data_IF_639059335575
#
_entry.id   IF_639059335575
#
_cell.length_a   1.000
_cell.length_b   1.000
_cell.length_c   1.000
_cell.angle_alpha   90.00
_cell.angle_beta   90.00
_cell.angle_gamma   90.00
#
_symmetry.space_group_name_H-M   'P 1'
#
loop_
_entity.id
_entity.type
_entity.pdbx_description
1 polymer ?
#
# COMPACT_ATOMS: atom_id res chain seq x y z
N UNK A 1 -13.49 44.05 38.17
CA UNK A 1 -15.33 44.68 38.30
C UNK A 1 -15.64 43.59 37.36
N UNK A 2 -16.57 42.61 38.23
CA UNK A 2 -17.75 41.56 37.73
C UNK A 2 -18.56 41.88 36.87
N UNK A 3 -19.08 40.91 36.45
CA UNK A 3 -20.37 39.73 37.36
C UNK A 3 -20.05 38.97 36.47
N UNK A 4 -20.54 37.03 37.03
CA UNK A 4 -21.09 36.76 37.24
C UNK A 4 -22.26 36.02 35.84
N UNK A 5 -22.09 34.37 35.64
CA UNK A 5 -22.63 33.53 36.33
C UNK A 5 -24.20 33.60 35.60
N UNK A 6 -24.54 31.94 35.16
CA UNK A 6 -26.19 31.53 35.60
C UNK A 6 -25.92 29.92 34.15
N UNK A 7 -25.67 29.09 34.55
CA UNK A 7 -26.46 27.72 35.45
C UNK A 7 -27.50 27.94 35.39
N UNK A 8 -28.26 26.91 34.36
CA UNK A 8 -29.23 25.84 34.70
C UNK A 8 -29.49 24.78 33.57
N UNK A 9 -28.96 23.35 34.15
CA UNK A 9 -29.93 22.37 34.64
C UNK A 9 -30.90 21.91 33.99
N UNK A 10 -30.67 20.64 33.62
CA UNK A 10 -31.99 19.39 33.89
C UNK A 10 -33.39 19.58 33.24
N UNK A 11 -33.03 18.61 32.25
CA UNK A 11 -34.35 17.32 33.01
C UNK A 11 -34.06 16.12 31.50
N UNK A 12 -34.32 15.10 32.33
CA UNK A 12 -34.58 13.77 32.04
C UNK A 12 -35.77 13.67 31.44
N UNK A 13 -35.94 12.68 30.41
CA UNK A 13 -37.35 11.89 30.54
C UNK A 13 -37.34 11.06 29.99
N UNK A 14 -36.96 9.90 30.86
CA UNK A 14 -36.79 8.35 30.17
C UNK A 14 -38.72 7.80 29.38
N UNK A 15 -39.09 7.20 28.40
CA UNK A 15 -40.50 6.67 28.50
C UNK A 15 -40.23 5.06 27.81
N UNK A 16 -40.06 4.18 28.63
CA UNK A 16 -40.22 2.69 28.03
C UNK A 16 -41.68 2.24 28.02
N UNK A 17 -42.20 1.90 26.99
CA UNK A 17 -42.99 0.84 26.35
C UNK A 17 -42.65 0.76 24.88
N UNK A 18 -42.96 -0.85 24.46
CA UNK A 18 -44.01 -1.82 24.86
C UNK A 18 -43.27 -3.00 24.07
N UNK A 19 -43.27 -4.50 24.96
CA UNK A 19 -43.56 -5.57 24.16
C UNK A 19 -44.50 -5.90 23.46
N UNK A 20 -44.78 -5.87 21.75
CA UNK A 20 -45.74 -6.99 21.15
C UNK A 20 -44.87 -7.88 20.59
N UNK A 21 -44.92 -9.17 21.02
CA UNK A 21 -44.76 -10.67 20.55
C UNK A 21 -46.17 -10.70 19.47
N UNK A 22 -45.60 -11.21 18.15
CA UNK A 22 -47.18 -11.57 17.49
C UNK A 22 -46.28 -12.94 17.10
N UNK A 23 -46.37 -14.33 17.63
CA UNK A 23 -45.69 -15.23 16.51
C UNK A 23 -46.93 -15.37 15.21
N UNK A 24 -46.78 -16.16 14.59
CA UNK A 24 -47.57 -16.39 13.22
C UNK A 24 -46.73 -17.59 12.50
N UNK A 25 -47.12 -18.80 12.96
CA UNK A 25 -46.72 -19.85 12.03
C UNK A 25 -47.85 -20.01 10.43
N UNK A 26 -46.85 -19.99 9.26
CA UNK A 26 -47.46 -20.56 8.50
C UNK A 26 -46.97 -21.68 7.75
N UNK A 27 -48.05 -23.03 7.63
CA UNK A 27 -47.67 -23.96 7.38
C UNK A 27 -46.99 -24.67 6.07
N UNK A 28 -46.26 -25.72 6.08
CA UNK A 28 -45.18 -26.65 4.91
C UNK A 28 -46.50 -26.71 3.92
N UNK A 29 -46.02 -26.91 2.48
CA UNK A 29 -46.59 -27.20 1.80
C UNK A 29 -45.19 -27.74 0.58
N UNK A 30 -45.24 -29.00 1.00
CA UNK A 30 -44.48 -30.15 0.50
C UNK A 30 -44.60 -30.12 -1.22
N UNK A 31 -44.15 -30.21 -1.85
CA UNK A 31 -44.14 -30.46 -3.72
C UNK A 31 -42.77 -31.57 -3.57
N UNK A 32 -43.59 -32.60 -3.52
CA UNK A 32 -42.40 -34.25 -4.12
C UNK A 32 -42.73 -34.32 -5.55
N UNK A 33 -41.19 -33.89 -5.60
CA UNK A 33 -40.98 -34.64 -7.55
C UNK A 33 -40.41 -35.86 -7.54
N UNK A 34 -40.71 -36.55 -8.11
CA UNK A 34 -40.32 -37.77 -8.62
C UNK A 34 -38.73 -38.35 -8.62
N UNK A 35 -37.91 -38.95 -7.69
CA UNK A 35 -36.53 -39.45 -8.44
C UNK A 35 -36.62 -40.46 -9.45
N UNK A 36 -35.90 -39.42 -10.72
CA UNK A 36 -35.82 -40.25 -11.73
C UNK A 36 -34.25 -41.57 -11.74
N UNK A 37 -35.06 -42.79 -11.42
CA UNK A 37 -33.80 -43.73 -11.05
C UNK A 37 -32.88 -43.60 -12.70
N UNK A 38 -31.91 -43.23 -12.58
CA UNK A 38 -30.50 -43.56 -13.94
C UNK A 38 -30.09 -44.84 -13.41
N UNK A 39 -30.32 -45.64 -14.77
CA UNK A 39 -30.21 -47.29 -14.46
C UNK A 39 -28.67 -47.21 -14.94
N UNK A 40 -27.59 -47.72 -14.71
CA UNK A 40 -26.21 -48.23 -14.47
C UNK A 40 -25.98 -48.91 -15.63
N UNK A 41 -25.43 -48.20 -17.03
CA UNK A 41 -24.79 -49.01 -18.61
C UNK A 41 -23.91 -49.74 -18.00
N UNK A 42 -23.62 -51.10 -18.64
CA UNK A 42 -22.41 -52.06 -18.29
C UNK A 42 -21.14 -51.23 -19.13
N UNK A 43 -20.46 -51.13 -18.23
CA UNK A 43 -18.80 -50.84 -19.30
C UNK A 43 -18.38 -52.05 -19.50
N UNK A 44 -17.68 -52.00 -21.09
CA UNK A 44 -17.09 -52.96 -21.78
C UNK A 44 -15.24 -53.59 -20.82
N UNK A 45 -15.49 -54.37 -20.15
CA UNK A 45 -14.16 -54.46 -20.03
C UNK A 45 -13.12 -54.56 -20.67
N UNK A 46 -12.32 -53.98 -20.90
CA UNK A 46 -10.61 -53.82 -21.93
C UNK A 46 -10.03 -54.68 -20.72
N UNK A 47 -9.71 -55.53 -21.63
CA UNK A 47 -8.37 -56.68 -21.26
C UNK A 47 -7.36 -56.06 -21.02
N UNK A 48 -6.91 -56.01 -19.69
CA UNK A 48 -5.16 -55.70 -19.32
C UNK A 48 -4.38 -56.32 -20.02
N UNK A 49 -3.71 -55.78 -20.72
CA UNK A 49 -2.40 -56.21 -21.27
C UNK A 49 -1.72 -56.48 -20.41
N UNK A 50 -0.75 -56.95 -19.68
CA UNK A 50 -0.01 -56.90 -18.92
C UNK A 50 1.62 -56.66 -19.47
N UNK A 51 1.96 -55.87 -19.59
CA UNK A 51 3.46 -55.26 -19.89
C UNK A 51 4.36 -55.03 -19.15
N UNK A 52 5.27 -55.98 -19.17
CA UNK A 52 6.37 -56.17 -17.91
C UNK A 52 7.22 -54.88 -17.88
N UNK A 53 8.10 -54.28 -16.90
CA UNK A 53 7.95 -53.60 -16.25
C UNK A 53 10.05 -53.48 -16.93
N UNK A 54 9.61 -53.12 -18.26
CA UNK A 54 11.81 -53.10 -18.74
C UNK A 54 12.59 -51.93 -17.14
N UNK A 55 13.08 -52.07 -16.83
CA UNK A 55 13.79 -51.52 -15.56
C UNK A 55 14.48 -49.97 -16.45
N UNK A 56 14.17 -49.18 -16.61
CA UNK A 56 14.72 -47.72 -16.97
C UNK A 56 15.74 -47.26 -15.42
N UNK A 57 17.06 -47.59 -15.54
CA UNK A 57 17.45 -46.44 -14.27
C UNK A 57 17.50 -46.01 -14.05
N UNK A 58 17.18 -45.10 -12.64
CA UNK A 58 16.63 -43.99 -12.04
C UNK A 58 18.04 -43.12 -12.20
N UNK A 59 16.96 -42.25 -13.40
CA UNK A 59 17.65 -40.69 -13.57
C UNK A 59 17.63 -40.31 -12.23
N UNK A 60 18.87 -39.68 -11.34
CA UNK A 60 19.14 -39.02 -10.66
C UNK A 60 18.19 -37.57 -10.92
N UNK A 61 17.25 -36.93 -9.68
CA UNK A 61 17.14 -35.29 -9.57
C UNK A 61 17.73 -34.71 -10.47
N UNK A 62 17.85 -34.07 -10.99
CA UNK A 62 18.53 -32.75 -11.80
C UNK A 62 18.14 -31.74 -10.57
N UNK A 63 19.02 -31.36 -9.63
CA UNK A 63 18.72 -30.23 -8.58
C UNK A 63 19.09 -29.07 -10.01
N UNK A 64 17.91 -28.76 -9.90
CA UNK A 64 17.60 -27.06 -10.59
C UNK A 64 18.83 -26.37 -9.85
N UNK A 65 20.04 -25.47 -10.45
CA UNK A 65 20.70 -24.38 -9.70
C UNK A 65 19.95 -23.63 -9.11
N UNK A 66 19.50 -23.41 -7.90
CA UNK A 66 18.89 -22.28 -7.03
C UNK A 66 20.05 -21.59 -7.28
N UNK A 67 19.88 -20.45 -8.80
CA UNK A 67 20.37 -19.42 -8.47
C UNK A 67 20.12 -18.61 -7.00
N UNK A 68 20.94 -18.52 -5.95
CA UNK A 68 20.61 -17.23 -5.28
C UNK A 68 21.27 -16.26 -5.91
N UNK A 69 20.32 -15.04 -6.41
CA UNK A 69 20.24 -14.19 -6.48
C UNK A 69 21.22 -13.48 -5.69
N UNK A 70 22.92 -13.25 -6.05
CA UNK A 70 23.04 -12.14 -5.03
C UNK A 70 22.67 -11.03 -4.38
N UNK A 71 22.54 -10.78 -3.62
CA UNK A 71 21.99 -9.64 -2.74
C UNK A 71 23.09 -9.00 -2.91
N UNK A 72 22.89 -7.72 -3.39
CA UNK A 72 24.16 -6.62 -3.40
C UNK A 72 24.23 -6.49 -2.37
N UNK A 73 26.03 -6.28 -1.87
CA UNK A 73 26.52 -6.26 -0.48
C UNK A 73 25.90 -4.70 0.33
N UNK A 74 26.12 -3.94 -1.05
CA UNK A 74 25.77 -2.46 -0.26
C UNK A 74 24.86 -2.33 0.24
N UNK A 75 23.25 -3.21 -0.09
CA UNK A 75 21.88 -3.29 0.46
C UNK A 75 22.16 -3.85 1.70
N UNK A 76 22.97 -4.56 2.18
CA UNK A 76 23.12 -5.52 3.59
C UNK A 76 24.39 -4.73 4.50
N UNK A 77 24.85 -3.59 4.42
CA UNK A 77 26.00 -3.19 5.09
C UNK A 77 24.77 -1.84 6.16
N UNK A 78 25.42 -2.30 7.28
CA UNK A 78 24.88 -1.46 8.99
C UNK A 78 25.11 0.02 8.29
N UNK A 79 24.05 1.28 8.64
CA UNK A 79 24.48 2.20 8.65
C UNK A 79 23.78 2.66 9.79
N UNK A 80 24.23 4.28 9.90
CA UNK A 80 23.98 4.98 11.29
C UNK A 80 22.43 4.85 11.90
N UNK A 81 22.17 4.84 12.80
CA UNK A 81 20.71 4.42 13.33
C UNK A 81 19.81 3.18 13.29
N UNK A 82 20.47 2.18 12.67
CA UNK A 82 20.41 0.81 12.58
C UNK A 82 20.23 -0.02 13.95
N UNK A 83 19.64 -0.96 14.37
CA UNK A 83 19.61 -1.69 15.35
C UNK A 83 20.23 -2.62 15.76
N UNK A 84 21.26 -3.31 15.80
CA UNK A 84 21.64 -4.49 16.10
C UNK A 84 21.51 -5.72 16.93
N UNK A 85 20.71 -6.59 16.72
CA UNK A 85 20.95 -8.12 18.22
C UNK A 85 22.01 -8.17 17.73
N UNK A 86 22.97 -8.37 18.68
CA UNK A 86 24.58 -9.05 18.90
C UNK A 86 23.98 -10.62 20.17
N UNK A 87 24.27 -11.56 19.44
CA UNK A 87 24.42 -12.76 20.40
C UNK A 87 25.90 -13.22 20.67
N UNK A 88 26.11 -13.84 21.70
CA UNK A 88 27.39 -14.41 22.12
C UNK A 88 26.98 -15.46 22.56
N UNK A 89 27.28 -16.38 21.64
CA UNK A 89 27.41 -18.04 21.85
C UNK A 89 28.06 -18.31 23.52
N UNK A 90 27.49 -19.02 24.33
CA UNK A 90 28.13 -19.58 25.47
C UNK A 90 28.18 -18.52 26.58
N UNK A 91 27.94 -17.22 26.35
CA UNK A 91 28.39 -16.15 27.10
C UNK A 91 26.97 -15.32 26.62
N UNK A 92 25.84 -15.38 27.24
CA UNK A 92 24.54 -15.05 27.44
C UNK A 92 24.31 -13.21 27.83
N UNK A 93 25.69 -13.06 28.95
CA UNK A 93 25.60 -11.83 29.47
C UNK A 93 26.09 -10.73 28.81
N UNK A 94 26.74 -10.95 27.97
CA UNK A 94 27.37 -10.62 26.59
C UNK A 94 26.30 -10.42 25.58
N UNK A 95 25.07 -10.94 25.19
CA UNK A 95 23.94 -10.63 24.08
C UNK A 95 23.57 -9.38 24.82
N UNK A 96 23.47 -8.41 23.36
CA UNK A 96 23.08 -7.39 23.53
C UNK A 96 22.29 -6.42 22.43
N UNK A 97 21.43 -5.35 22.75
CA UNK A 97 20.85 -4.60 21.29
C UNK A 97 21.47 -3.46 21.54
N UNK A 98 22.55 -3.03 20.72
CA UNK A 98 23.02 -1.97 19.97
C UNK A 98 22.82 -1.26 18.86
N UNK A 99 22.51 -0.04 19.34
CA UNK A 99 22.14 1.08 17.90
C UNK A 99 23.58 1.46 17.89
N UNK A 100 23.52 1.70 16.29
CA UNK A 100 24.72 2.51 15.62
C UNK A 100 24.88 3.79 15.82
N UNK A 101 25.65 4.81 16.45
CA UNK A 101 25.45 5.84 16.52
C UNK A 101 25.80 6.93 15.15
N UNK A 102 25.73 8.00 15.24
CA UNK A 102 25.60 8.43 14.19
C UNK A 102 27.45 8.60 12.94
N UNK A 103 28.25 8.35 14.23
CA UNK A 103 29.71 8.35 13.55
C UNK A 103 29.64 6.59 13.31
N UNK A 104 28.56 6.16 13.27
CA UNK A 104 28.98 4.96 12.64
C UNK A 104 29.78 3.29 13.46
N UNK A 105 29.27 3.84 15.01
CA UNK A 105 30.25 2.74 15.91
C UNK A 105 28.62 2.73 16.99
N UNK A 106 29.19 1.07 17.43
CA UNK A 106 28.33 0.50 18.60
C UNK A 106 28.98 0.55 19.65
N UNK A 107 28.18 0.80 21.06
CA UNK A 107 29.46 0.59 21.95
C UNK A 107 28.81 -1.09 22.38
N UNK A 108 29.73 -1.89 22.96
CA UNK A 108 29.89 -3.36 23.28
C UNK A 108 30.68 -3.35 24.60
N UNK A 109 29.70 -4.13 25.01
CA UNK A 109 30.31 -4.78 26.34
C UNK A 109 32.02 -5.34 26.57
N UNK A 110 32.48 -4.91 27.47
CA UNK A 110 34.28 -5.01 27.66
C UNK A 110 35.24 -4.72 26.39
N UNK A 111 34.99 -4.00 25.15
CA UNK A 111 35.42 -3.92 23.78
C UNK A 111 34.93 -2.54 23.87
N UNK A 112 33.77 -1.63 23.90
CA UNK A 112 33.80 -0.38 24.07
C UNK A 112 33.66 -0.22 22.58
N UNK A 113 33.81 1.03 22.16
CA UNK A 113 33.46 1.45 20.57
C UNK A 113 34.02 0.49 19.61
N UNK A 114 33.04 0.22 18.67
CA UNK A 114 33.49 -0.87 17.45
C UNK A 114 32.36 0.05 16.29
N UNK A 115 33.58 0.16 15.18
CA UNK A 115 33.13 0.84 14.40
C UNK A 115 32.48 -0.60 13.15
N UNK A 116 31.18 0.28 12.85
CA UNK A 116 30.40 -0.91 12.49
C UNK A 116 30.07 -0.75 10.78
N UNK A 117 29.86 1.04 10.51
CA UNK A 117 29.28 1.73 9.29
C UNK A 117 29.86 0.80 8.69
N UNK A 118 29.09 0.25 6.77
CA UNK A 118 29.50 -0.04 5.79
C UNK A 118 29.81 -1.73 6.22
N UNK A 119 30.16 -2.59 7.04
CA UNK A 119 30.10 -3.84 7.39
C UNK A 119 28.67 -4.37 7.27
N UNK A 120 28.58 -6.11 6.61
CA UNK A 120 27.68 -7.02 6.87
C UNK A 120 27.46 -6.77 8.04
N UNK A 121 26.50 -7.66 8.88
CA UNK A 121 26.13 -8.04 10.29
C UNK A 121 26.81 -9.09 10.67
N UNK A 122 27.31 -10.43 9.26
CA UNK A 122 28.49 -11.49 9.32
C UNK A 122 30.07 -10.46 9.79
N UNK A 123 29.95 -9.40 9.16
CA UNK A 123 31.15 -8.84 9.11
C UNK A 123 31.76 -8.48 10.21
N UNK A 124 30.35 -7.64 11.41
CA UNK A 124 30.27 -6.89 12.50
C UNK A 124 30.74 -8.29 13.55
N UNK A 125 30.17 -8.85 13.40
CA UNK A 125 30.31 -10.68 14.15
C UNK A 125 31.71 -10.98 13.75
N UNK A 126 32.40 -10.97 13.19
CA UNK A 126 33.64 -11.52 12.95
C UNK A 126 34.33 -10.61 13.46
N UNK A 127 34.11 -9.23 13.38
CA UNK A 127 35.28 -8.26 13.59
C UNK A 127 35.15 -7.92 15.77
N UNK A 128 33.80 -8.21 16.10
CA UNK A 128 33.66 -8.14 17.60
C UNK A 128 34.32 -9.41 18.21
N UNK A 129 34.11 -10.72 17.80
CA UNK A 129 34.81 -12.10 18.03
C UNK A 129 35.97 -11.69 17.99
N UNK A 130 36.66 -10.81 16.94
CA UNK A 130 38.42 -10.68 16.75
C UNK A 130 38.31 -9.83 18.35
N UNK A 131 37.96 -8.92 18.26
CA UNK A 131 37.85 -7.84 19.60
C UNK A 131 38.08 -8.06 21.00
N UNK A 132 37.36 -9.43 21.30
CA UNK A 132 36.92 -10.36 22.33
C UNK A 132 38.05 -11.23 22.59
N UNK A 133 38.55 -11.22 21.49
CA UNK A 133 39.69 -12.53 21.27
C UNK A 133 40.71 -12.28 21.85
N UNK A 134 41.22 -10.92 21.09
CA UNK A 134 42.29 -10.24 21.16
C UNK A 134 42.69 -9.34 22.72
N UNK A 135 41.13 -8.83 23.56
CA UNK A 135 41.40 -8.38 24.88
C UNK A 135 41.41 -9.49 25.86
N UNK A 136 41.30 -10.92 25.04
CA UNK A 136 41.69 -11.85 26.25
C UNK A 136 40.20 -12.12 27.14
N UNK A 137 39.07 -11.42 26.71
CA UNK A 137 37.77 -11.41 27.20
C UNK A 137 37.06 -12.87 27.15
N UNK A 138 37.31 -13.28 26.16
CA UNK A 138 36.55 -14.94 25.49
C UNK A 138 37.13 -15.18 24.65
N UNK A 139 37.64 -16.89 25.23
CA UNK A 139 38.70 -17.82 24.27
C UNK A 139 38.19 -18.04 23.17
N UNK A 140 36.75 -18.23 22.77
CA UNK A 140 36.62 -19.05 21.47
C UNK A 140 35.23 -17.88 21.49
N UNK A 141 34.92 -16.83 21.28
CA UNK A 141 34.35 -16.34 21.19
C UNK A 141 33.37 -16.46 19.31
N UNK A 142 32.13 -16.81 19.91
CA UNK A 142 31.26 -16.81 18.37
C UNK A 142 30.37 -16.00 18.41
N UNK A 143 29.70 -14.97 17.65
CA UNK A 143 29.07 -13.75 17.57
C UNK A 143 27.96 -13.52 16.51
N UNK A 144 26.90 -14.22 16.85
CA UNK A 144 26.01 -13.94 15.38
C UNK A 144 25.52 -12.53 15.65
N UNK A 145 25.08 -11.80 14.26
CA UNK A 145 24.76 -10.36 14.62
C UNK A 145 23.66 -10.28 13.49
N UNK A 146 22.16 -9.93 13.97
CA UNK A 146 21.08 -9.95 12.69
C UNK A 146 20.63 -7.91 13.30
N UNK A 147 20.06 -7.74 12.02
CA UNK A 147 19.28 -6.48 12.16
C UNK A 147 17.99 -6.25 13.03
N UNK A 148 17.82 -5.59 14.00
CA UNK A 148 16.90 -5.81 15.15
C UNK A 148 16.05 -4.49 14.28
N UNK A 149 16.38 -3.88 13.62
CA UNK A 149 15.37 -2.56 13.12
C UNK A 149 16.56 -1.82 12.02
N UNK A 150 15.82 -1.77 10.85
CA UNK A 150 17.16 -1.20 9.43
C UNK A 150 16.27 0.49 9.60
N UNK A 151 16.94 1.35 10.18
CA UNK A 151 16.86 3.30 10.38
C UNK A 151 17.52 3.82 9.07
N UNK A 152 18.78 3.01 8.66
CA UNK A 152 19.36 3.75 8.05
C UNK A 152 18.85 3.88 6.48
N UNK A 153 18.21 2.94 6.08
CA UNK A 153 18.23 2.62 4.77
C UNK A 153 16.55 2.45 4.82
N UNK A 154 15.86 3.62 4.47
CA UNK A 154 14.15 3.99 4.72
C UNK A 154 13.48 4.86 3.41
N UNK A 155 12.68 4.44 2.63
CA UNK A 155 11.93 5.08 2.06
C UNK A 155 10.72 5.44 2.82
N UNK A 156 10.46 7.02 2.73
CA UNK A 156 9.47 7.44 3.39
C UNK A 156 7.65 7.41 2.17
N UNK A 157 7.00 6.92 2.56
CA UNK A 157 5.84 6.97 1.78
C UNK A 157 4.71 7.86 2.69
N UNK A 158 3.67 8.63 1.86
CA UNK A 158 3.29 10.08 2.43
C UNK A 158 2.16 10.52 1.19
N UNK A 159 1.09 10.85 2.21
CA UNK A 159 -0.29 11.17 1.04
C UNK A 159 -1.05 10.25 1.01
N UNK A 160 -1.90 10.00 0.23
CA UNK A 160 -3.24 9.33 0.05
C UNK A 160 -3.14 7.81 0.01
N UNK A 161 -2.12 7.30 0.80
CA UNK A 161 -1.85 5.48 1.32
C UNK A 161 -2.92 5.03 1.94
N UNK A 162 -3.30 3.80 2.27
CA UNK A 162 -3.59 3.45 3.82
C UNK A 162 -3.01 3.30 4.91
N UNK A 163 -1.50 3.37 4.97
CA UNK A 163 -0.35 2.83 6.00
C UNK A 163 0.40 3.76 5.70
N UNK A 164 0.21 5.66 6.03
CA UNK A 164 1.71 6.57 5.86
C UNK A 164 2.50 5.82 6.01
N UNK A 165 4.13 6.33 6.48
CA UNK A 165 4.95 5.94 6.91
C UNK A 165 6.61 5.65 6.34
N UNK A 166 7.43 5.01 6.99
CA UNK A 166 8.86 4.79 7.00
C UNK A 166 8.77 3.09 6.55
N UNK A 167 9.43 2.69 5.81
CA UNK A 167 9.70 1.24 5.01
C UNK A 167 10.79 1.00 4.97
N UNK A 168 11.79 0.36 5.63
CA UNK A 168 12.62 -0.07 5.19
C UNK A 168 12.93 -0.89 3.97
N UNK A 169 14.36 -0.74 3.33
CA UNK A 169 14.57 -1.24 2.04
C UNK A 169 15.18 -2.46 1.95
N UNK A 170 15.06 -3.46 1.93
CA UNK A 170 15.18 -5.23 2.17
C UNK A 170 15.59 -5.10 0.83
N UNK A 171 17.22 -5.82 0.64
CA UNK A 171 18.05 -5.60 -0.03
C UNK A 171 17.43 -6.55 -1.69
N UNK A 172 16.20 -7.17 -1.61
CA UNK A 172 15.41 -8.18 -2.64
C UNK A 172 14.34 -7.25 -3.32
N UNK A 173 13.69 -6.06 -2.07
CA UNK A 173 12.40 -5.92 -1.97
C UNK A 173 12.26 -3.80 -2.41
N UNK A 174 13.08 -3.45 -3.87
CA UNK A 174 12.94 -2.05 -3.81
C UNK A 174 12.61 -1.13 -4.41
N UNK A 175 11.37 -1.49 -5.30
CA UNK A 175 10.83 -1.10 -6.78
C UNK A 175 9.15 -0.62 -5.73
N UNK A 176 9.34 0.58 -6.75
CA UNK A 176 8.01 1.40 -6.08
C UNK A 176 6.64 0.45 -5.51
N UNK A 177 6.28 -0.34 -6.29
CA UNK A 177 5.60 -0.98 -6.03
C UNK A 177 5.18 -2.29 -5.03
N UNK A 178 6.45 -2.38 -4.86
CA UNK A 178 6.76 -3.17 -3.07
C UNK A 178 6.45 -2.19 -2.37
N UNK A 179 6.93 -0.57 -2.11
CA UNK A 179 6.70 0.08 -0.81
C UNK A 179 5.32 0.47 -0.86
N UNK A 180 4.19 0.31 -1.91
CA UNK A 180 3.17 0.58 -2.03
C UNK A 180 2.26 -0.21 -1.32
N UNK A 181 2.61 -1.54 -1.95
CA UNK A 181 2.10 -2.99 -1.32
C UNK A 181 2.03 -2.95 0.13
N UNK A 182 3.35 -2.71 0.75
CA UNK A 182 3.48 -2.43 1.88
C UNK A 182 2.58 -1.22 2.71
N UNK A 183 2.72 -0.36 2.53
CA UNK A 183 1.84 0.72 2.74
C UNK A 183 0.38 0.27 2.72
N UNK A 184 -0.26 -0.67 1.89
CA UNK A 184 -1.76 -1.36 1.58
C UNK A 184 -2.51 -0.17 0.75
N UNK A 185 -1.56 -0.36 -0.11
CA UNK A 185 -1.67 0.28 -1.59
C UNK A 185 -2.61 2.08 -1.02
N UNK A 186 -3.03 2.71 -2.58
CA UNK A 186 -3.31 3.77 -2.82
C UNK A 186 -4.61 4.16 -2.08
N UNK A 187 -5.26 4.60 -1.44
CA UNK A 187 -6.46 4.93 -0.51
C UNK A 187 -7.36 5.40 -1.48
N UNK A 188 -8.61 5.32 -1.12
CA UNK A 188 -9.75 5.54 -2.21
C UNK A 188 -9.87 6.82 -2.57
N UNK A 189 -9.44 7.74 -2.28
CA UNK A 189 -8.91 9.23 -2.30
C UNK A 189 -7.58 9.53 -3.02
N UNK A 190 -7.34 8.41 -2.94
CA UNK A 190 -5.82 9.22 -3.78
C UNK A 190 -5.82 8.95 -5.09
N UNK A 191 -4.70 9.53 -5.64
CA UNK A 191 -4.71 9.80 -7.02
C UNK A 191 -3.95 8.23 -7.83
N UNK A 192 -4.11 8.10 -8.88
CA UNK A 192 -3.63 7.15 -10.02
C UNK A 192 -2.34 6.99 -10.44
N UNK A 193 -1.95 8.28 -10.34
CA UNK A 193 -0.39 8.97 -10.53
C UNK A 193 0.03 8.99 -9.01
N UNK A 194 1.77 8.68 -8.98
CA UNK A 194 2.55 9.17 -7.62
C UNK A 194 3.54 9.75 -7.99
N UNK A 195 3.70 10.95 -7.09
CA UNK A 195 5.46 11.28 -7.08
C UNK A 195 6.51 10.83 -6.81
N UNK A 196 7.54 10.69 -6.87
CA UNK A 196 9.05 9.91 -6.47
C UNK A 196 9.91 11.34 -6.11
N UNK A 197 10.36 11.87 -5.29
CA UNK A 197 11.37 12.78 -4.83
C UNK A 197 12.19 11.83 -4.19
N UNK A 198 13.38 11.56 -4.93
CA UNK A 198 15.00 11.35 -4.88
C UNK A 198 15.81 12.65 -4.19
N UNK A 199 16.83 12.71 -3.61
CA UNK A 199 17.79 13.73 -3.14
C UNK A 199 18.94 13.16 -3.37
N UNK A 200 19.40 13.25 -4.55
CA UNK A 200 20.80 12.38 -5.30
C UNK A 200 22.03 14.07 -5.26
N UNK A 201 22.58 14.37 -4.45
CA UNK A 201 23.85 15.01 -4.36
C UNK A 201 23.77 16.38 -4.06
N UNK A 202 22.64 16.31 -3.11
CA UNK A 202 21.99 17.65 -3.24
C UNK A 202 21.03 18.27 -3.83
N UNK A 203 20.33 17.58 -4.81
CA UNK A 203 19.55 17.89 -5.88
C UNK A 203 18.31 16.98 -5.80
N UNK A 204 17.33 17.75 -5.81
CA UNK A 204 15.62 16.70 -5.63
C UNK A 204 15.66 17.13 -7.19
N UNK A 205 15.00 15.47 -7.32
CA UNK A 205 14.65 14.74 -8.65
C UNK A 205 13.23 14.63 -8.27
N UNK A 206 12.32 15.37 -9.28
CA UNK A 206 10.75 14.69 -9.36
C UNK A 206 10.40 13.89 -9.98
N UNK A 207 10.00 12.36 -9.93
CA UNK A 207 10.07 11.76 -10.96
C UNK A 207 8.04 11.23 -10.46
N UNK A 208 7.58 11.56 -11.80
CA UNK A 208 5.68 11.11 -11.25
C UNK A 208 5.57 9.95 -12.55
N UNK A 209 5.04 9.15 -11.76
CA UNK A 209 4.71 7.32 -12.44
C UNK A 209 3.67 7.60 -12.20
N UNK A 210 2.86 7.12 -13.70
CA UNK A 210 0.99 6.87 -13.78
C UNK A 210 1.04 5.41 -13.41
N UNK A 211 0.49 4.78 -11.95
CA UNK A 211 0.18 3.46 -11.89
C UNK A 211 -0.83 2.85 -12.86
N UNK A 212 -1.51 3.95 -13.16
CA UNK A 212 -2.79 2.70 -13.54
C UNK A 212 -2.25 2.43 -15.24
N UNK A 213 -1.81 3.34 -15.95
CA UNK A 213 -0.84 2.78 -17.18
C UNK A 213 0.35 2.36 -17.21
N UNK A 214 0.67 2.25 -16.36
CA UNK A 214 1.88 1.15 -15.76
C UNK A 214 1.48 -0.60 -15.93
N UNK A 215 0.61 -0.63 -15.52
CA UNK A 215 -0.29 -2.01 -15.07
C UNK A 215 -1.00 -2.25 -16.33
N UNK A 216 -1.93 -1.42 -16.65
CA UNK A 216 -2.50 -1.43 -17.76
C UNK A 216 -1.72 -2.09 -19.16
N UNK A 217 -0.39 -1.18 -19.75
CA UNK A 217 0.10 -1.21 -20.85
C UNK A 217 0.72 -2.71 -20.77
N UNK A 218 1.22 -3.43 -19.40
CA UNK A 218 2.26 -3.94 -18.88
C UNK A 218 3.44 -3.66 -19.07
N UNK A 219 3.88 -2.29 -18.72
CA UNK A 219 5.03 -1.67 -18.63
C UNK A 219 5.94 -1.42 -17.54
N UNK A 220 6.61 -2.53 -16.58
CA UNK A 220 6.87 -2.61 -15.74
C UNK A 220 8.35 -1.68 -15.87
N UNK A 221 8.48 -1.26 -16.81
CA UNK A 221 10.33 -0.01 -16.67
C UNK A 221 10.04 0.99 -16.09
N UNK A 222 8.62 1.32 -16.03
CA UNK A 222 7.99 2.40 -15.05
C UNK A 222 8.26 2.05 -13.61
N UNK A 223 8.51 1.23 -13.48
CA UNK A 223 8.23 0.56 -11.62
C UNK A 223 10.00 0.50 -11.41
N UNK A 224 10.22 1.95 -11.02
CA UNK A 224 11.37 2.65 -10.37
C UNK A 224 12.09 1.89 -9.26
N UNK A 225 12.98 1.65 -9.24
CA UNK A 225 13.98 0.71 -8.38
C UNK A 225 14.81 2.23 -6.49
N UNK A 226 14.10 2.43 -5.72
CA UNK A 226 13.75 3.61 -5.23
C UNK A 226 15.33 2.99 -4.34
N UNK A 227 15.84 4.11 -3.68
CA UNK A 227 16.86 4.64 -2.79
C UNK A 227 16.43 5.22 -1.40
N UNK A 228 17.37 4.91 -0.57
CA UNK A 228 17.96 5.29 0.74
C UNK A 228 17.05 6.80 0.65
N UNK A 229 16.41 7.22 1.67
CA UNK A 229 15.70 8.87 1.21
C UNK A 229 14.90 9.04 0.62
N UNK A 230 14.74 8.30 -0.34
CA UNK A 230 13.27 8.80 -1.17
C UNK A 230 12.01 8.91 -0.51
N UNK A 231 11.49 9.87 -1.03
CA UNK A 231 10.62 9.64 -0.62
C UNK A 231 8.81 9.72 -1.84
N UNK A 232 8.06 8.70 -1.97
CA UNK A 232 6.74 8.44 -2.28
C UNK A 232 5.75 9.14 -1.60
N UNK A 233 5.33 10.07 -2.56
CA UNK A 233 3.71 10.87 -2.56
C UNK A 233 3.00 10.79 -3.35
N UNK A 234 2.16 9.97 -2.94
CA UNK A 234 0.94 9.79 -3.42
C UNK A 234 -0.34 11.29 -3.30
N UNK A 235 -0.67 11.66 -4.70
CA UNK A 235 -1.42 12.95 -3.93
C UNK A 235 -3.08 13.00 -4.25
N UNK A 236 -3.67 13.45 -3.85
CA UNK A 236 -5.37 13.19 -3.60
C UNK A 236 -6.05 12.73 -5.27
N UNK A 237 -6.41 12.11 -5.47
CA UNK A 237 -6.82 11.99 -6.80
C UNK A 237 -7.57 13.33 -6.91
N UNK A 238 -8.03 13.68 -8.53
CA UNK A 238 -8.67 14.87 -9.09
C UNK A 238 -10.11 14.29 -9.16
N UNK A 239 -10.84 16.01 -8.77
CA UNK A 239 -12.20 15.94 -8.77
C UNK A 239 -12.86 16.98 -9.43
N UNK A 240 -14.08 16.62 -9.42
CA UNK A 240 -14.85 17.49 -10.25
C UNK A 240 -16.11 17.88 -9.64
N UNK A 241 -16.72 18.71 -9.60
CA UNK A 241 -17.78 19.32 -9.08
C UNK A 241 -19.21 19.47 -9.39
N UNK A 242 -20.22 18.30 -9.50
CA UNK A 242 -21.35 18.70 -9.98
C UNK A 242 -22.46 19.29 -9.76
N UNK A 243 -23.66 20.43 -9.86
CA UNK A 243 -24.27 21.18 -8.95
C UNK A 243 -25.33 21.99 -10.19
N UNK A 244 -26.15 22.55 -9.51
CA UNK A 244 -27.46 22.73 -10.21
C UNK A 244 -28.51 21.44 -10.50
N UNK A 245 -29.33 21.42 -11.84
CA UNK A 245 -30.58 20.37 -11.74
C UNK A 245 -29.92 19.09 -11.82
N UNK A 246 -29.12 18.79 -11.29
CA UNK A 246 -29.03 17.44 -11.11
C UNK A 246 -29.38 16.32 -10.03
N UNK A 247 -29.48 15.11 -9.93
CA UNK A 247 -30.23 14.47 -9.07
C UNK A 247 -29.38 14.49 -7.51
N UNK A 248 -28.24 14.23 -7.72
CA UNK A 248 -27.49 14.24 -6.75
C UNK A 248 -25.96 15.35 -6.86
N UNK A 249 -26.04 16.06 -6.11
CA UNK A 249 -25.26 17.34 -6.77
C UNK A 249 -23.69 17.20 -5.49
N UNK A 250 -22.42 16.86 -5.77
CA UNK A 250 -21.39 16.63 -5.27
C UNK A 250 -20.25 16.68 -5.44
N UNK A 251 -19.16 16.40 -5.30
CA UNK A 251 -17.75 15.95 -5.58
C UNK A 251 -17.59 14.66 -6.29
N UNK A 252 -17.26 14.38 -7.57
CA UNK A 252 -17.11 13.10 -8.01
C UNK A 252 -15.49 13.40 -8.26
N UNK A 253 -14.50 11.77 -8.45
CA UNK A 253 -13.56 11.59 -8.94
C UNK A 253 -13.45 11.72 -10.36
N UNK A 254 -12.47 12.37 -10.87
CA UNK A 254 -12.52 12.62 -12.06
C UNK A 254 -11.30 11.66 -13.15
N UNK A 255 -12.13 10.85 -13.85
CA UNK A 255 -11.68 9.85 -14.95
C UNK A 255 -11.10 10.96 -16.01
N UNK A 256 -10.44 9.77 -16.60
CA UNK A 256 -9.11 10.10 -17.67
C UNK A 256 -10.28 10.78 -18.49
N UNK A 257 -9.93 11.83 -19.29
CA UNK A 257 -10.71 12.16 -20.64
C UNK A 257 -12.55 12.10 -20.40
N UNK A 258 -12.72 12.52 -19.21
CA UNK A 258 -14.37 12.28 -18.70
C UNK A 258 -14.69 13.43 -19.44
N UNK A 259 -15.82 13.28 -19.62
CA UNK A 259 -17.33 14.71 -20.16
C UNK A 259 -17.97 14.96 -19.60
N UNK A 260 -18.44 15.90 -20.27
CA UNK A 260 -19.75 17.14 -19.23
C UNK A 260 -20.44 15.57 -18.70
N UNK A 261 -21.11 15.05 -19.97
CA UNK A 261 -22.10 13.88 -20.05
C UNK A 261 -21.92 13.16 -19.17
N UNK A 262 -20.99 12.53 -19.08
CA UNK A 262 -20.06 11.80 -18.17
C UNK A 262 -20.12 12.16 -16.27
N UNK A 263 -19.93 13.39 -16.53
CA UNK A 263 -19.79 13.95 -14.93
C UNK A 263 -21.33 14.15 -14.03
N UNK A 264 -21.95 14.72 -14.79
CA UNK A 264 -23.51 14.49 -14.87
C UNK A 264 -24.33 13.61 -14.51
N UNK A 265 -23.81 12.28 -15.57
CA UNK A 265 -24.52 10.99 -15.12
C UNK A 265 -23.81 10.08 -13.74
N UNK A 266 -22.72 10.86 -13.43
CA UNK A 266 -22.28 10.07 -11.88
C UNK A 266 -22.86 10.93 -10.66
N UNK A 267 -23.36 12.05 -11.18
CA UNK A 267 -24.33 12.67 -10.18
C UNK A 267 -25.56 12.37 -10.01
N UNK A 268 -25.83 11.21 -11.23
CA UNK A 268 -27.40 10.57 -11.18
C UNK A 268 -28.16 11.25 -12.55
N UNK A 269 -27.73 12.15 -12.94
CA UNK A 269 -28.45 12.69 -14.57
C UNK A 269 -28.87 13.96 -14.30
N UNK A 270 -29.64 15.10 -15.33
CA UNK A 270 -30.49 15.19 -14.67
C UNK A 270 -32.19 15.38 -13.57
N UNK A 271 -32.46 16.38 -13.02
CA UNK A 271 -33.82 16.50 -12.25
C UNK A 271 -34.91 16.24 -13.78
N UNK A 272 -36.19 16.37 -13.12
CA UNK A 272 -37.03 16.94 -14.37
C UNK A 272 -36.92 18.15 -14.81
N UNK A 273 -36.07 19.13 -13.85
CA UNK A 273 -36.12 20.54 -14.16
C UNK A 273 -35.04 20.91 -15.05
N UNK A 274 -34.06 19.78 -15.06
CA UNK A 274 -32.63 20.06 -15.57
C UNK A 274 -32.69 20.01 -17.17
N UNK A 275 -31.90 20.98 -17.65
CA UNK A 275 -31.75 20.88 -19.00
C UNK A 275 -30.58 20.20 -19.58
N UNK A 276 -29.89 20.35 -20.69
CA UNK A 276 -28.56 19.68 -21.08
C UNK A 276 -28.81 20.91 -22.07
N UNK A 277 -29.47 21.77 -22.30
CA UNK A 277 -29.18 23.26 -22.93
C UNK A 277 -28.12 24.24 -22.02
N UNK A 278 -27.13 24.84 -22.45
CA UNK A 278 -26.92 26.16 -21.78
C UNK A 278 -26.45 25.17 -20.08
N UNK A 279 -25.49 24.24 -20.36
CA UNK A 279 -24.21 23.77 -19.26
C UNK A 279 -23.15 24.80 -19.57
N UNK A 280 -23.24 25.25 -18.08
CA UNK A 280 -21.21 25.56 -17.92
C UNK A 280 -20.50 25.00 -16.80
N UNK A 281 -18.95 24.95 -17.29
CA UNK A 281 -18.03 24.94 -16.79
C UNK A 281 -17.39 25.98 -15.96
N UNK A 282 -17.13 26.52 -14.30
CA UNK A 282 -16.85 26.92 -13.48
C UNK A 282 -15.50 26.80 -13.97
N UNK A 283 -14.48 26.90 -14.28
CA UNK A 283 -12.98 26.75 -14.48
C UNK A 283 -11.93 27.35 -13.90
N UNK A 284 -11.26 27.62 -12.53
CA UNK A 284 -10.18 28.12 -12.20
C UNK A 284 -9.10 28.00 -13.31
N UNK A 285 -8.82 29.75 -13.40
CA UNK A 285 -7.07 29.73 -14.65
C UNK A 285 -5.89 29.51 -13.17
N UNK A 286 -4.88 30.12 -14.17
CA UNK A 286 -3.97 29.95 -13.50
C UNK A 286 -3.39 30.67 -12.55
N UNK A 287 -4.18 32.22 -12.45
CA UNK A 287 -4.10 33.73 -11.65
C UNK A 287 -5.38 32.73 -10.25
N UNK A 288 -5.75 31.74 -10.50
CA UNK A 288 -7.14 32.12 -9.54
C UNK A 288 -8.70 32.47 -9.18
N UNK A 289 -8.69 33.22 -10.73
CA UNK A 289 -9.66 33.57 -11.12
C UNK A 289 -11.07 32.51 -11.99
N UNK A 290 -12.11 32.51 -11.22
CA UNK A 290 -13.11 31.94 -11.66
C UNK A 290 -13.48 31.86 -13.46
N UNK A 291 -13.49 31.60 -14.78
CA UNK A 291 -13.88 31.85 -16.07
C UNK A 291 -14.91 30.55 -15.87
N UNK A 292 -16.38 31.12 -16.24
CA UNK A 292 -17.65 30.53 -16.86
C UNK A 292 -17.39 29.93 -18.40
N UNK A 293 -17.61 29.11 -18.82
CA UNK A 293 -17.12 28.63 -20.02
C UNK A 293 -18.84 27.87 -20.32
N UNK A 294 -19.29 28.13 -21.88
CA UNK A 294 -20.46 27.29 -22.12
C UNK A 294 -19.90 26.36 -22.35
N UNK A 295 -20.54 25.12 -22.26
CA UNK A 295 -19.77 23.75 -22.15
C UNK A 295 -20.84 22.67 -22.94
N UNK A 296 -20.62 22.20 -24.22
CA UNK A 296 -20.66 21.15 -24.46
C UNK A 296 -21.17 19.89 -23.95
N UNK A 297 -22.48 19.01 -23.66
CA UNK A 297 -22.22 17.46 -23.42
C UNK A 297 -20.78 16.92 -23.35
N UNK A 298 -20.04 16.90 -24.80
CA UNK A 298 -19.06 15.81 -24.94
C UNK A 298 -17.60 16.89 -24.64
N UNK A 299 -17.20 18.11 -24.72
CA UNK A 299 -16.55 18.64 -23.68
C UNK A 299 -15.90 17.80 -22.39
N UNK A 300 -14.45 18.18 -22.30
CA UNK A 300 -13.72 17.53 -21.39
C UNK A 300 -13.67 18.23 -20.20
N UNK A 301 -14.18 17.80 -18.91
CA UNK A 301 -13.87 18.22 -17.59
C UNK A 301 -12.50 18.11 -17.27
N UNK A 302 -11.77 19.06 -16.53
CA UNK A 302 -10.45 19.11 -15.98
C UNK A 302 -10.38 18.99 -13.86
N UNK A 303 -9.47 18.77 -13.61
CA UNK A 303 -9.45 18.86 -12.23
C UNK A 303 -9.88 20.29 -11.28
N UNK A 304 -10.35 20.23 -10.33
CA UNK A 304 -11.61 20.95 -9.75
C UNK A 304 -12.26 22.21 -10.98
N UNK A 305 -12.89 21.78 -11.98
CA UNK A 305 -14.08 22.02 -12.58
C UNK A 305 -15.20 22.18 -11.81
N UNK A 306 -15.89 22.99 -11.74
CA UNK A 306 -17.39 23.10 -11.34
C UNK A 306 -18.29 23.00 -12.41
N UNK A 307 -19.08 21.84 -13.02
CA UNK A 307 -20.24 21.63 -13.42
C UNK A 307 -21.59 22.16 -13.26
N UNK A 308 -21.77 23.50 -14.13
CA UNK A 308 -23.45 23.80 -13.20
C UNK A 308 -24.37 23.61 -14.51
N UNK A 309 -25.20 22.82 -14.03
CA UNK A 309 -26.72 22.76 -14.97
C UNK A 309 -27.36 23.23 -14.49
N UNK A 310 -28.58 23.89 -15.28
CA UNK A 310 -29.31 25.15 -15.63
C UNK A 310 -30.42 24.46 -15.09
N UNK A 311 -31.76 24.73 -14.71
CA UNK A 311 -32.60 24.77 -14.82
C UNK A 311 -33.85 25.01 -16.05
N UNK A 312 -34.32 24.53 -16.85
CA UNK A 312 -34.92 24.71 -18.14
C UNK A 312 -36.54 25.56 -17.57
N UNK A 313 -36.76 26.88 -18.22
CA UNK A 313 -37.58 27.56 -18.03
C UNK A 313 -38.80 26.62 -18.48
N UNK A 314 -38.70 25.87 -19.45
CA UNK A 314 -40.07 25.40 -19.88
C UNK A 314 -40.27 24.03 -20.28
#
# INVERSE_FOLDING_TARGET
MNILNRNRSSRSLAAAFGVATLLAAAAASAASSPLSMVQPQPQPTARLAVVSPSAQPAAKPAELPVTQAAADPALEAVGAGDMLHITVFRNPELTTDAKVSDQGTIVFPLIGDVKVTGLSPQQVGARISEMLRQGKYVVNPEVAVSMAQVNSRQVSVLGNVNKPGRYPIDGVNNKLTDFLAAAGGVAGTGSDSVTIVSNSNGQSVKTDVDLTGMFREGNLTKNVVLQPGDTIFVHRAPMVYVYGEVQKAGAYRLEPHMTVMQAIAMGGGLTVRGTERGVRIHRRDASGNVKKLDASLTDTVQSDDVVFVRESLF
#
